data_IF_110276532904
#
_entry.id   IF_110276532904
#
_cell.length_a   1.000
_cell.length_b   1.000
_cell.length_c   1.000
_cell.angle_alpha   90.00
_cell.angle_beta   90.00
_cell.angle_gamma   90.00
#
_symmetry.space_group_name_H-M   'P 1'
#
loop_
_entity.id
_entity.type
_entity.pdbx_description
1 polymer ?
#
# COMPACT_ATOMS: atom_id res chain seq x y z
N UNK A 1 -39.41 -16.57 24.69
CA UNK A 1 -38.46 -16.16 23.75
C UNK A 1 -37.64 -15.04 24.86
N UNK A 2 -36.05 -15.17 24.92
CA UNK A 2 -35.10 -14.90 24.92
C UNK A 2 -35.32 -12.83 24.52
N UNK A 3 -35.60 -12.34 25.55
CA UNK A 3 -35.70 -10.52 25.63
C UNK A 3 -34.77 -10.01 25.22
N UNK A 4 -34.79 -8.82 24.28
CA UNK A 4 -33.28 -8.37 23.93
C UNK A 4 -33.07 -7.22 25.07
N UNK A 5 -32.05 -7.10 25.73
CA UNK A 5 -31.57 -6.19 26.46
C UNK A 5 -32.24 -4.38 26.24
N UNK A 6 -32.34 -4.22 27.76
CA UNK A 6 -32.83 -3.02 27.56
C UNK A 6 -32.00 -1.75 26.98
N UNK A 7 -30.46 -2.37 27.51
CA UNK A 7 -29.43 -1.34 26.84
C UNK A 7 -28.10 -2.15 26.79
N UNK A 8 -27.51 -1.83 25.28
CA UNK A 8 -26.33 -2.30 25.28
C UNK A 8 -24.84 -1.55 25.18
N UNK A 9 -23.65 -1.76 25.04
CA UNK A 9 -22.48 -0.89 25.40
C UNK A 9 -21.67 -1.82 24.47
N UNK A 10 -21.28 -0.79 23.24
CA UNK A 10 -20.44 -1.47 22.16
C UNK A 10 -19.19 -0.28 22.50
N UNK A 11 -17.78 -1.16 22.46
CA UNK A 11 -16.48 -0.44 22.43
C UNK A 11 -15.71 0.02 21.81
N UNK A 12 -16.76 1.15 20.92
CA UNK A 12 -16.33 1.52 19.75
C UNK A 12 -16.85 3.46 19.74
N UNK A 13 -16.33 4.12 19.29
CA UNK A 13 -17.08 5.30 19.20
C UNK A 13 -17.85 5.39 18.29
N UNK A 14 -19.03 6.55 18.72
CA UNK A 14 -20.11 6.65 18.28
C UNK A 14 -20.05 6.90 16.75
N UNK A 15 -19.41 8.01 15.82
CA UNK A 15 -19.02 8.30 15.02
C UNK A 15 -18.61 7.28 13.98
N UNK A 16 -18.21 6.39 14.21
CA UNK A 16 -17.67 4.73 13.83
C UNK A 16 -18.59 4.28 13.53
N UNK A 17 -19.30 3.68 14.84
CA UNK A 17 -20.32 2.85 14.54
C UNK A 17 -21.42 3.71 14.02
N UNK A 18 -21.93 5.13 13.74
CA UNK A 18 -23.22 5.67 12.89
C UNK A 18 -22.19 5.41 11.64
N UNK A 19 -21.09 5.52 11.20
CA UNK A 19 -20.12 4.87 10.08
C UNK A 19 -20.93 3.91 9.35
N UNK A 20 -20.68 2.94 10.30
CA UNK A 20 -20.65 1.19 10.32
C UNK A 20 -21.83 0.74 10.02
N UNK A 21 -23.18 1.53 10.37
CA UNK A 21 -24.35 0.99 10.48
C UNK A 21 -24.46 2.04 9.16
N UNK A 22 -24.09 2.67 8.39
CA UNK A 22 -24.42 2.97 7.40
C UNK A 22 -24.18 2.39 6.33
N UNK A 23 -22.84 1.80 6.42
CA UNK A 23 -22.44 1.18 5.48
C UNK A 23 -22.38 -0.50 5.35
N UNK A 24 -22.91 -1.02 6.61
CA UNK A 24 -23.24 -2.35 6.77
C UNK A 24 -24.64 -2.92 6.90
N UNK A 25 -24.92 -3.40 5.79
CA UNK A 25 -26.47 -4.38 5.40
C UNK A 25 -26.78 -5.06 6.85
N UNK A 26 -25.51 -5.67 7.71
CA UNK A 26 -25.22 -7.28 7.96
C UNK A 26 -25.73 -6.26 9.73
N UNK A 27 -25.43 -5.38 10.02
CA UNK A 27 -25.18 -4.43 10.96
C UNK A 27 -26.90 -3.89 11.17
N UNK A 28 -27.35 -3.18 9.49
CA UNK A 28 -28.55 -3.10 9.50
C UNK A 28 -29.63 -3.69 9.94
N UNK A 29 -29.74 -5.09 9.12
CA UNK A 29 -30.39 -6.35 9.41
C UNK A 29 -30.41 -6.52 11.06
N UNK A 30 -29.45 -6.28 11.60
CA UNK A 30 -28.82 -7.33 13.04
C UNK A 30 -29.68 -6.05 13.83
N UNK A 31 -29.89 -5.14 13.82
CA UNK A 31 -30.68 -3.89 14.80
C UNK A 31 -31.87 -3.46 14.02
N UNK A 32 -32.39 -3.72 13.10
CA UNK A 32 -33.84 -3.59 12.76
C UNK A 32 -34.76 -3.36 14.07
N UNK A 33 -34.62 -4.29 14.35
CA UNK A 33 -36.01 -4.96 15.58
C UNK A 33 -35.67 -4.08 16.82
N UNK A 34 -34.28 -3.84 17.13
CA UNK A 34 -34.05 -3.55 18.51
C UNK A 34 -34.13 -1.92 18.53
N UNK A 35 -35.18 -1.84 19.75
CA UNK A 35 -35.59 -0.43 20.46
C UNK A 35 -34.88 -0.24 21.45
N UNK A 36 -33.70 -0.56 22.09
CA UNK A 36 -33.25 -0.54 23.39
C UNK A 36 -31.99 0.68 23.24
N UNK A 37 -31.31 1.24 23.96
CA UNK A 37 -30.19 2.12 24.05
C UNK A 37 -29.42 1.67 23.74
N UNK A 38 -28.00 2.11 22.84
CA UNK A 38 -26.93 1.90 22.61
C UNK A 38 -25.88 3.22 23.11
N UNK A 39 -25.13 2.59 24.11
CA UNK A 39 -23.90 3.58 24.26
C UNK A 39 -22.75 3.34 23.76
N UNK A 40 -22.06 4.39 23.50
CA UNK A 40 -20.79 4.11 22.88
C UNK A 40 -19.20 4.24 23.94
N UNK A 41 -18.89 3.56 25.11
CA UNK A 41 -18.16 3.91 25.58
C UNK A 41 -16.95 2.69 25.97
N UNK A 42 -15.89 2.79 26.09
CA UNK A 42 -14.98 1.75 26.22
C UNK A 42 -15.45 1.62 28.24
N UNK A 43 -14.81 -0.36 28.59
CA UNK A 43 -15.38 0.04 30.00
C UNK A 43 -14.50 0.55 30.91
N UNK A 44 -14.50 1.31 32.04
CA UNK A 44 -13.96 2.12 32.90
C UNK A 44 -13.30 0.64 33.79
N UNK A 45 -12.49 0.28 33.26
CA UNK A 45 -11.46 -0.83 34.14
C UNK A 45 -10.28 0.15 33.97
N UNK A 46 -9.72 -0.26 35.00
CA UNK A 46 -8.64 0.30 35.70
C UNK A 46 -7.29 -0.18 34.14
N UNK A 47 -7.08 -1.16 33.49
CA UNK A 47 -6.06 -1.78 32.59
C UNK A 47 -6.11 -1.25 31.27
N UNK A 48 -7.68 -0.42 31.27
CA UNK A 48 -8.10 -0.13 30.12
C UNK A 48 -7.52 1.78 29.81
N UNK A 49 -7.72 2.01 31.25
CA UNK A 49 -7.29 3.53 31.58
C UNK A 49 -5.66 3.83 31.25
N UNK A 50 -5.30 2.58 32.36
CA UNK A 50 -3.49 2.26 32.09
C UNK A 50 -2.78 2.28 30.33
N UNK A 51 -3.88 1.98 29.63
CA UNK A 51 -3.27 1.93 28.25
C UNK A 51 -3.07 3.42 27.70
N UNK A 52 -4.11 4.34 28.80
CA UNK A 52 -4.23 5.66 28.00
C UNK A 52 -2.57 6.19 28.40
N UNK A 53 -2.08 5.61 29.54
CA UNK A 53 -0.44 6.63 29.90
C UNK A 53 0.78 5.75 29.37
N UNK A 54 0.52 4.62 28.45
CA UNK A 54 1.72 3.95 28.11
C UNK A 54 1.92 4.56 26.55
N UNK A 55 3.26 4.66 25.67
CA UNK A 55 3.42 4.95 24.82
C UNK A 55 2.82 4.63 23.01
N UNK A 56 2.42 3.42 23.68
CA UNK A 56 1.32 2.35 22.67
C UNK A 56 -0.70 3.11 22.77
N UNK A 57 -0.24 4.49 23.54
CA UNK A 57 -1.37 5.31 24.01
C UNK A 57 -2.06 6.24 22.81
N UNK A 58 -1.30 6.08 21.45
CA UNK A 58 -1.90 6.10 20.39
C UNK A 58 -3.21 5.20 19.98
N UNK A 59 -4.07 5.16 20.98
CA UNK A 59 -5.39 4.62 20.55
C UNK A 59 -5.56 4.55 18.80
N UNK A 60 -6.00 3.60 18.54
CA UNK A 60 -6.41 3.62 17.40
C UNK A 60 -7.55 4.34 17.67
N UNK A 61 -7.63 5.44 17.13
CA UNK A 61 -9.23 6.14 17.33
C UNK A 61 -9.73 5.83 16.01
N UNK A 62 -10.50 4.48 16.68
CA UNK A 62 -11.11 3.66 15.36
C UNK A 62 -12.46 5.12 15.06
N UNK A 63 -12.02 5.98 14.29
CA UNK A 63 -12.43 6.58 13.26
C UNK A 63 -12.84 6.36 12.08
N UNK A 64 -13.94 6.68 11.33
CA UNK A 64 -14.38 6.76 9.81
C UNK A 64 -13.16 6.23 9.19
N UNK A 65 -13.12 5.23 8.56
CA UNK A 65 -11.80 4.86 7.88
C UNK A 65 -11.93 6.06 6.79
N UNK A 66 -10.28 6.39 6.46
CA UNK A 66 -10.17 7.35 5.64
C UNK A 66 -9.91 7.12 3.63
N UNK A 67 -10.05 5.30 4.04
CA UNK A 67 -9.98 4.86 2.77
C UNK A 67 -11.22 5.47 1.92
N UNK A 68 -11.10 5.85 0.89
CA UNK A 68 -12.42 6.55 0.22
C UNK A 68 -13.08 5.07 -1.16
N UNK A 69 -13.48 5.24 -1.09
CA UNK A 69 -14.23 4.40 -2.12
C UNK A 69 -14.44 4.49 -3.73
N UNK A 70 -14.01 5.83 -3.91
CA UNK A 70 -14.50 6.02 -5.30
C UNK A 70 -12.36 7.39 -4.98
N UNK A 71 -12.17 7.86 -6.01
CA UNK A 71 -11.12 8.83 -6.20
C UNK A 71 -11.47 10.01 -5.73
N UNK A 72 -10.31 11.00 -4.61
CA UNK A 72 -10.59 11.67 -4.12
C UNK A 72 -9.97 12.96 -4.78
N UNK A 73 -10.66 14.64 -4.79
CA UNK A 73 -9.92 15.67 -5.38
C UNK A 73 -8.67 16.06 -5.18
N UNK A 74 -7.53 15.20 -5.19
CA UNK A 74 -6.26 15.38 -4.77
C UNK A 74 -5.22 14.85 -5.74
N UNK A 75 -4.26 14.59 -5.47
CA UNK A 75 -2.83 14.33 -6.55
C UNK A 75 -3.29 12.89 -6.60
N UNK A 76 -2.56 12.61 -8.09
CA UNK A 76 -2.40 11.20 -8.44
C UNK A 76 -0.90 11.06 -8.03
N UNK A 77 -0.33 10.15 -6.85
CA UNK A 77 0.54 9.42 -6.16
C UNK A 77 0.88 7.94 -7.28
N UNK A 78 1.60 7.97 -7.29
CA UNK A 78 2.30 6.40 -7.79
C UNK A 78 3.10 6.11 -7.31
N UNK A 79 3.26 4.79 -6.76
CA UNK A 79 4.25 4.21 -6.07
C UNK A 79 5.39 2.89 -6.49
N UNK A 80 6.67 3.02 -6.50
CA UNK A 80 7.11 1.59 -7.18
C UNK A 80 8.41 1.33 -6.63
N UNK A 81 8.50 0.17 -6.38
CA UNK A 81 10.08 -0.29 -6.02
C UNK A 81 10.63 -1.46 -6.25
N UNK A 82 12.11 -0.84 -6.54
CA UNK A 82 12.90 -2.14 -7.21
C UNK A 82 13.52 -2.96 -5.90
N UNK A 83 13.52 -3.95 -6.25
CA UNK A 83 13.76 -4.89 -5.25
C UNK A 83 15.15 -5.68 -5.37
N UNK A 84 15.93 -4.94 -6.59
CA UNK A 84 17.29 -4.86 -7.44
C UNK A 84 18.24 -3.81 -6.70
N UNK A 85 17.93 -2.30 -7.12
CA UNK A 85 18.42 -1.36 -6.51
C UNK A 85 17.94 -0.59 -4.45
N UNK A 86 16.86 -1.35 -4.55
CA UNK A 86 16.75 -0.78 -3.15
C UNK A 86 16.07 0.50 -3.49
N UNK A 87 15.80 1.08 -4.35
CA UNK A 87 14.86 1.91 -5.08
C UNK A 87 13.84 2.55 -4.40
N UNK A 88 12.80 2.79 -3.18
CA UNK A 88 11.56 3.60 -3.19
C UNK A 88 11.16 4.40 -4.04
N UNK A 89 10.03 4.48 -5.01
CA UNK A 89 9.71 5.58 -5.57
C UNK A 89 8.46 6.14 -4.96
N UNK A 90 8.01 7.56 -4.53
CA UNK A 90 6.95 8.48 -4.93
C UNK A 90 7.07 9.37 -6.02
N UNK A 91 5.83 9.54 -6.58
CA UNK A 91 6.05 10.33 -8.04
C UNK A 91 4.20 10.94 -8.09
N UNK A 92 4.42 12.34 -8.28
CA UNK A 92 3.10 12.85 -8.94
C UNK A 92 3.45 13.87 -9.97
N UNK A 93 2.25 14.45 -10.66
CA UNK A 93 2.49 15.53 -11.49
C UNK A 93 1.93 16.70 -10.39
N UNK A 94 2.53 18.04 -10.31
CA UNK A 94 2.18 19.18 -10.36
C UNK A 94 2.48 19.88 -11.44
N UNK A 95 1.41 20.98 -11.66
CA UNK A 95 1.66 21.70 -12.60
C UNK A 95 2.07 21.08 -14.11
N UNK A 96 2.04 20.01 -14.33
CA UNK A 96 2.22 19.53 -15.99
C UNK A 96 3.66 18.89 -15.32
N UNK A 97 4.55 19.11 -14.11
CA UNK A 97 5.54 18.91 -13.97
C UNK A 97 5.82 17.39 -12.91
N UNK A 98 6.85 16.25 -13.30
CA UNK A 98 6.34 15.12 -12.09
C UNK A 98 7.43 15.64 -11.10
N UNK A 99 7.36 15.58 -10.10
CA UNK A 99 7.91 15.63 -8.35
C UNK A 99 8.12 14.07 -7.98
N UNK A 100 9.48 13.84 -7.25
CA UNK A 100 9.74 12.57 -6.52
C UNK A 100 10.31 12.36 -5.27
N UNK A 101 10.15 11.96 -4.70
CA UNK A 101 10.74 11.34 -3.48
C UNK A 101 11.35 10.08 -3.95
N UNK A 102 12.80 9.77 -3.51
CA UNK A 102 13.08 8.56 -3.39
C UNK A 102 13.71 8.20 -2.05
N UNK A 103 13.52 7.16 -1.68
CA UNK A 103 13.83 6.43 -0.57
C UNK A 103 15.14 4.63 -0.54
N UNK A 104 15.49 4.30 0.39
CA UNK A 104 16.39 3.45 0.28
C UNK A 104 16.18 2.34 1.02
N UNK A 105 15.44 1.13 0.83
CA UNK A 105 15.19 -0.10 1.23
C UNK A 105 16.00 -1.65 0.77
N UNK A 106 16.31 -1.94 1.76
CA UNK A 106 17.29 -3.55 1.37
C UNK A 106 15.92 -4.39 2.01
N UNK A 107 15.89 -5.90 1.27
CA UNK A 107 15.54 -6.52 1.25
C UNK A 107 14.82 -7.07 -0.06
N UNK A 108 13.33 -7.81 0.38
CA UNK A 108 12.67 -8.10 -1.29
C UNK A 108 12.08 -7.31 -1.83
N UNK A 109 11.48 -7.19 -3.37
CA UNK A 109 10.82 -6.09 -4.03
C UNK A 109 9.75 -6.07 -3.03
N UNK A 110 8.76 -6.75 -2.16
CA UNK A 110 7.70 -6.46 -1.77
C UNK A 110 8.21 -5.52 -0.10
N UNK A 111 9.30 -5.12 0.07
CA UNK A 111 9.56 -4.24 0.92
C UNK A 111 9.77 -3.01 0.83
N UNK A 112 10.22 -2.68 -0.43
CA UNK A 112 10.92 -1.94 -1.15
C UNK A 112 9.53 -1.35 -1.54
N UNK A 113 8.64 -2.06 -2.34
CA UNK A 113 7.12 -1.25 -2.41
C UNK A 113 6.50 -0.86 -1.09
N UNK A 114 6.06 -1.84 -0.32
CA UNK A 114 6.23 -1.28 0.97
C UNK A 114 6.13 0.21 1.68
N UNK A 115 7.49 0.22 1.53
CA UNK A 115 8.42 1.74 1.56
C UNK A 115 8.18 2.47 0.62
N UNK A 116 7.82 2.54 0.02
CA UNK A 116 7.17 3.67 -1.34
C UNK A 116 6.30 3.77 -0.74
N UNK A 117 5.23 3.33 -0.31
CA UNK A 117 3.88 3.47 -0.18
C UNK A 117 3.87 4.12 1.33
N UNK A 118 4.46 3.75 2.46
CA UNK A 118 4.78 4.23 3.61
C UNK A 118 5.78 5.49 3.75
N UNK A 119 6.30 5.88 2.64
CA UNK A 119 6.57 6.99 2.35
C UNK A 119 5.44 8.05 1.56
N UNK A 120 4.44 7.56 0.81
CA UNK A 120 3.97 8.41 0.12
C UNK A 120 2.22 8.72 1.44
N UNK A 121 2.64 8.06 2.23
CA UNK A 121 1.16 8.40 3.40
C UNK A 121 2.43 9.39 4.71
N UNK A 122 3.49 9.37 4.93
CA UNK A 122 4.05 10.05 5.30
C UNK A 122 4.51 11.46 4.69
N UNK A 123 3.89 11.80 2.93
CA UNK A 123 4.98 12.82 3.20
C UNK A 123 3.27 13.74 2.05
N UNK A 124 2.05 12.66 2.34
CA UNK A 124 1.01 13.53 1.30
C UNK A 124 0.01 13.81 2.52
N UNK A 125 0.01 14.77 3.57
CA UNK A 125 -0.70 15.02 4.81
C UNK A 125 -2.23 15.31 3.74
N UNK A 126 -2.46 15.73 2.59
CA UNK A 126 -3.75 16.33 2.43
C UNK A 126 -4.49 14.82 1.40
N UNK A 127 -5.70 14.87 1.07
CA UNK A 127 -6.41 13.65 0.22
C UNK A 127 -5.74 13.52 -0.89
N UNK A 128 -5.14 12.42 -1.31
CA UNK A 128 -4.52 11.80 -2.32
C UNK A 128 -4.74 10.73 -2.88
N UNK A 129 -4.48 10.14 -4.32
CA UNK A 129 -4.83 8.97 -4.96
C UNK A 129 -3.75 8.13 -5.25
N UNK A 130 -3.80 7.03 -4.30
CA UNK A 130 -2.11 6.47 -4.35
C UNK A 130 -2.54 5.38 -5.45
N UNK A 131 -1.63 4.67 -6.33
CA UNK A 131 -1.14 4.32 -7.35
C UNK A 131 -0.15 3.05 -7.36
N UNK A 132 -0.58 2.31 -7.39
CA UNK A 132 0.24 0.90 -6.67
C UNK A 132 -0.08 -0.07 -7.90
N UNK A 133 1.22 -0.99 -8.35
CA UNK A 133 1.25 -2.18 -9.31
C UNK A 133 1.16 -3.44 -8.73
N UNK A 134 2.09 -2.97 -7.51
CA UNK A 134 1.68 -4.21 -6.35
C UNK A 134 0.51 -4.78 -5.70
N UNK A 135 -0.29 -5.91 -6.12
CA UNK A 135 -1.12 -6.39 -5.42
C UNK A 135 -1.33 -6.48 -4.09
N UNK A 136 0.20 -6.90 -3.65
CA UNK A 136 0.46 -7.50 -2.13
C UNK A 136 0.38 -5.85 -1.01
N UNK A 137 0.67 -5.23 -1.65
CA UNK A 137 0.97 -3.43 -1.17
C UNK A 137 -0.74 -2.79 -1.18
N UNK A 138 -1.03 -3.22 -2.20
CA UNK A 138 -2.57 -2.62 -2.74
C UNK A 138 -3.62 -3.47 -1.12
N UNK A 139 -3.35 -4.25 -1.22
CA UNK A 139 -4.49 -5.57 -0.41
C UNK A 139 -3.90 -4.87 1.08
N UNK A 140 -2.19 -4.79 1.54
CA UNK A 140 -2.24 -4.62 2.79
C UNK A 140 -2.78 -2.99 2.97
N UNK A 141 -2.26 -1.74 2.41
CA UNK A 141 -2.87 -0.68 2.59
C UNK A 141 -4.85 -0.61 2.44
N UNK A 142 -5.34 -1.25 1.96
CA UNK A 142 -6.85 -1.65 1.77
C UNK A 142 -6.96 -1.96 3.29
N UNK A 143 -6.54 -2.87 4.31
CA UNK A 143 -7.12 -3.43 5.34
C UNK A 143 -5.91 -2.75 6.77
N UNK A 144 -5.05 -2.27 6.57
CA UNK A 144 -4.25 -1.63 7.53
C UNK A 144 -5.10 -1.13 8.42
N UNK A 145 -6.02 -0.26 8.57
CA UNK A 145 -6.88 0.67 9.36
C UNK A 145 -7.55 -0.48 10.24
N UNK A 146 -7.70 -1.43 9.80
CA UNK A 146 -9.47 -2.47 10.00
C UNK A 146 -8.10 -3.49 10.85
N UNK A 147 -6.82 -3.73 10.78
CA UNK A 147 -5.88 -4.79 11.59
C UNK A 147 -5.46 -4.51 12.54
N UNK A 148 -5.05 -5.36 13.51
CA UNK A 148 -4.36 -5.35 14.50
C UNK A 148 -2.80 -5.72 14.10
N UNK A 149 -1.98 -5.27 13.83
CA UNK A 149 -0.37 -5.27 13.84
C UNK A 149 -0.04 -6.39 14.61
N UNK A 150 0.57 -7.79 14.17
CA UNK A 150 1.15 -8.50 15.45
C UNK A 150 3.07 -8.17 14.81
N UNK A 151 3.85 -8.39 15.94
CA UNK A 151 5.65 -8.34 15.32
C UNK A 151 5.39 -9.81 15.00
N UNK A 152 6.45 -9.73 14.09
CA UNK A 152 7.01 -10.54 13.01
C UNK A 152 8.28 -11.02 13.47
N UNK A 153 9.03 -12.59 12.76
CA UNK A 153 10.62 -12.22 12.93
C UNK A 153 11.66 -11.60 11.73
N UNK A 154 10.32 -10.78 10.65
CA UNK A 154 11.19 -10.41 9.63
C UNK A 154 11.26 -8.51 10.70
N UNK A 155 12.29 -8.32 11.08
CA UNK A 155 12.39 -6.57 11.72
C UNK A 155 12.16 -5.67 10.85
N UNK A 156 12.29 -5.59 9.52
CA UNK A 156 12.27 -4.37 8.67
C UNK A 156 10.87 -4.24 8.10
N UNK A 157 10.11 -5.39 8.23
CA UNK A 157 8.73 -6.05 8.11
C UNK A 157 7.99 -5.01 8.21
N UNK A 158 8.49 -5.56 9.80
CA UNK A 158 7.17 -5.37 11.10
C UNK A 158 7.88 -3.47 11.38
N UNK A 159 8.63 -2.74 11.09
CA UNK A 159 8.65 -2.03 11.53
C UNK A 159 8.26 -1.06 10.04
N UNK A 160 8.27 -1.61 8.87
CA UNK A 160 7.72 -0.96 7.89
C UNK A 160 6.04 -0.85 8.12
N UNK A 161 5.56 -1.86 8.28
CA UNK A 161 3.86 -2.30 8.41
C UNK A 161 3.28 -1.53 9.72
N UNK A 162 4.23 -0.79 10.52
CA UNK A 162 3.78 -0.29 11.92
C UNK A 162 3.99 1.01 11.57
N UNK A 163 5.05 1.61 10.93
CA UNK A 163 4.65 2.93 10.32
C UNK A 163 3.98 3.05 9.14
N UNK A 164 3.56 2.35 8.59
CA UNK A 164 2.54 2.52 7.45
C UNK A 164 1.23 2.95 8.54
N UNK A 165 0.69 1.69 9.19
CA UNK A 165 -0.25 1.34 10.21
C UNK A 165 -0.02 3.00 11.25
N UNK A 166 0.78 3.81 11.30
CA UNK A 166 0.46 4.72 12.29
C UNK A 166 -0.37 5.47 11.62
N UNK A 167 0.61 5.61 10.03
CA UNK A 167 0.67 7.15 9.01
C UNK A 167 -0.95 6.98 8.42
N UNK A 168 -1.50 5.80 8.54
CA UNK A 168 -3.04 5.37 8.11
C UNK A 168 -3.88 5.61 9.05
N UNK A 169 -3.66 5.66 10.16
CA UNK A 169 -4.24 5.84 11.52
C UNK A 169 -4.67 7.33 11.66
N UNK A 170 -2.92 7.87 11.77
CA UNK A 170 -3.14 9.58 12.03
C UNK A 170 -3.61 10.37 10.92
N UNK A 171 -4.40 9.46 10.03
CA UNK A 171 -4.89 10.73 8.24
C UNK A 171 -5.98 11.30 8.95
N UNK A 172 -5.54 12.26 8.56
CA UNK A 172 -7.29 13.34 8.84
C UNK A 172 -8.21 13.17 7.21
N UNK A 173 -7.21 13.40 6.00
CA UNK A 173 -8.01 13.61 4.78
C UNK A 173 -8.06 12.13 4.25
N UNK A 174 -9.41 12.34 3.79
CA UNK A 174 -9.48 10.55 3.37
C UNK A 174 -8.33 10.38 2.36
N UNK A 175 -8.15 9.16 1.69
CA UNK A 175 -7.27 8.44 -0.02
C UNK A 175 -8.14 7.61 -0.22
N UNK A 176 -7.53 7.75 -1.55
CA UNK A 176 -8.28 6.50 -2.32
C UNK A 176 -7.35 5.20 -3.06
N UNK A 177 -7.05 4.37 -3.02
CA UNK A 177 -6.26 3.80 -3.79
C UNK A 177 -6.58 2.29 -4.80
N UNK A 178 -5.97 2.64 -5.91
CA UNK A 178 -6.16 1.91 -7.02
C UNK A 178 -4.79 0.71 -7.17
N UNK A 179 -5.17 -0.48 -7.53
CA UNK A 179 -4.43 -1.45 -7.97
C UNK A 179 -4.07 -1.41 -9.42
N UNK A 180 -3.20 -1.08 -10.23
CA UNK A 180 -2.75 -0.63 -11.50
C UNK A 180 -2.45 -2.31 -11.99
N UNK A 181 -2.32 -3.35 -13.14
CA UNK A 181 -1.43 -4.31 -13.53
C UNK A 181 -0.01 -3.54 -13.72
N UNK A 182 0.90 -4.38 -13.63
CA UNK A 182 2.39 -3.71 -14.36
C UNK A 182 2.61 -3.99 -15.29
N UNK A 183 3.06 -3.09 -16.35
CA UNK A 183 3.89 -3.01 -17.57
C UNK A 183 2.13 -3.52 -18.41
N UNK A 184 1.42 -2.75 -18.27
CA UNK A 184 0.38 -2.88 -19.20
C UNK A 184 0.81 -1.68 -20.44
N UNK A 185 0.24 -1.61 -21.44
CA UNK A 185 0.37 -1.05 -23.04
C UNK A 185 -0.26 -0.05 -23.27
N UNK A 186 -1.36 0.06 -22.72
CA UNK A 186 -2.60 0.75 -22.47
C UNK A 186 -2.20 2.43 -22.39
N UNK A 187 -2.43 3.49 -23.25
CA UNK A 187 -2.52 4.66 -23.64
C UNK A 187 -2.78 5.21 -21.45
N UNK A 188 -2.29 6.36 -21.32
CA UNK A 188 -2.76 7.59 -19.83
C UNK A 188 -2.23 7.71 -19.03
N UNK A 189 -3.03 8.40 -18.52
CA UNK A 189 -1.86 9.41 -17.39
C UNK A 189 -1.58 8.09 -16.64
N UNK A 190 -2.48 7.30 -16.08
CA UNK A 190 -1.92 5.97 -15.11
C UNK A 190 -0.62 5.16 -15.66
N UNK A 191 -0.72 5.09 -16.71
CA UNK A 191 0.21 3.83 -17.22
C UNK A 191 1.72 4.56 -17.60
N UNK A 192 1.46 6.21 -17.72
CA UNK A 192 2.57 7.09 -17.82
C UNK A 192 3.50 6.92 -16.41
N UNK A 193 2.38 7.65 -15.77
CA UNK A 193 2.86 7.35 -14.32
C UNK A 193 3.40 6.33 -13.19
N UNK A 194 3.10 5.03 -13.81
CA UNK A 194 3.39 3.85 -13.35
C UNK A 194 4.77 4.00 -14.03
N UNK A 195 4.78 3.85 -15.42
CA UNK A 195 6.34 3.78 -15.81
C UNK A 195 7.33 4.71 -15.84
N UNK A 196 6.89 6.14 -15.22
CA UNK A 196 7.37 6.89 -14.74
C UNK A 196 8.70 6.68 -13.39
N UNK A 197 7.64 5.97 -12.03
CA UNK A 197 8.18 5.34 -11.32
C UNK A 197 8.62 4.31 -11.12
N UNK A 198 8.76 3.06 -12.29
CA UNK A 198 9.29 1.75 -12.94
C UNK A 198 10.71 2.60 -13.16
N UNK A 199 10.91 3.67 -14.20
CA UNK A 199 12.32 3.72 -14.51
C UNK A 199 12.85 5.04 -13.54
N UNK A 200 12.39 5.17 -12.36
CA UNK A 200 13.30 6.04 -11.53
C UNK A 200 13.46 4.94 -10.31
N UNK A 201 13.31 3.92 -9.88
CA UNK A 201 13.37 2.63 -9.35
C UNK A 201 14.09 1.70 -9.95
N UNK A 202 13.90 1.93 -10.97
CA UNK A 202 15.23 0.59 -12.21
C UNK A 202 15.91 1.73 -13.27
N UNK A 203 16.66 2.86 -13.09
CA UNK A 203 17.42 3.28 -14.32
C UNK A 203 18.36 3.03 -14.90
N UNK A 204 19.10 1.91 -14.27
CA UNK A 204 20.25 1.06 -15.27
C UNK A 204 19.22 0.24 -16.58
N UNK A 205 18.18 0.04 -15.93
CA UNK A 205 17.23 -0.55 -17.55
C UNK A 205 16.51 0.56 -18.52
N UNK A 206 16.44 1.67 -17.95
CA UNK A 206 15.71 2.95 -18.62
C UNK A 206 16.95 3.47 -19.66
N UNK A 207 18.01 3.25 -19.29
CA UNK A 207 19.09 3.64 -20.08
C UNK A 207 19.42 2.96 -21.03
N UNK A 208 19.56 2.79 -22.72
CA UNK A 208 20.11 2.06 -23.66
C UNK A 208 21.73 1.70 -22.99
N UNK A 209 22.03 0.46 -22.73
CA UNK A 209 23.28 -0.17 -22.18
C UNK A 209 23.30 -0.04 -23.85
N UNK A 210 24.92 0.00 -24.58
CA UNK A 210 25.22 -0.32 -25.40
C UNK A 210 25.88 -1.94 -25.71
N UNK A 211 25.99 -2.37 -24.55
CA UNK A 211 25.76 -3.95 -24.38
C UNK A 211 24.78 -4.84 -23.75
N UNK A 212 24.13 -5.15 -25.16
CA UNK A 212 22.28 -6.00 -25.22
C UNK A 212 22.77 -7.36 -24.53
N UNK A 213 24.51 -7.98 -24.65
CA UNK A 213 24.66 -9.23 -23.88
C UNK A 213 25.03 -9.31 -22.31
N UNK A 214 25.59 -8.11 -22.22
CA UNK A 214 26.10 -7.52 -20.64
C UNK A 214 24.81 -7.13 -20.39
N UNK A 215 23.65 -6.91 -20.63
CA UNK A 215 22.32 -6.46 -20.02
C UNK A 215 21.26 -7.52 -19.80
N UNK A 216 21.65 -8.38 -21.27
CA UNK A 216 21.12 -9.79 -20.44
C UNK A 216 21.25 -10.84 -19.72
N UNK A 217 22.70 -11.06 -19.55
CA UNK A 217 23.43 -11.70 -18.85
C UNK A 217 23.48 -11.13 -17.44
N UNK A 218 23.39 -9.75 -16.93
CA UNK A 218 22.68 -9.65 -15.86
C UNK A 218 20.90 -9.67 -15.49
N UNK A 219 20.00 -9.45 -16.68
CA UNK A 219 18.60 -9.57 -16.49
C UNK A 219 18.52 -11.23 -15.98
N UNK A 220 19.11 -12.17 -16.40
CA UNK A 220 18.69 -13.47 -16.59
C UNK A 220 19.59 -13.95 -15.21
N UNK A 221 20.45 -13.36 -14.44
CA UNK A 221 21.06 -13.61 -13.36
C UNK A 221 20.49 -13.31 -12.22
N UNK A 222 19.29 -12.51 -12.68
CA UNK A 222 18.49 -11.69 -11.14
C UNK A 222 17.08 -12.17 -11.40
N UNK A 223 16.64 -12.19 -12.72
CA UNK A 223 14.97 -12.52 -12.82
C UNK A 223 14.68 -14.04 -13.62
N UNK A 224 16.12 -14.75 -13.43
CA UNK A 224 15.95 -16.29 -14.42
C UNK A 224 15.08 -15.98 -15.71
N UNK A 225 15.42 -15.30 -16.42
CA UNK A 225 14.50 -14.45 -17.45
C UNK A 225 15.15 -15.36 -18.69
N UNK A 226 13.69 -16.23 -19.00
CA UNK A 226 13.58 -17.55 -20.52
C UNK A 226 14.60 -16.88 -21.79
N UNK A 227 15.44 -17.99 -22.39
CA UNK A 227 15.65 -17.19 -23.87
C UNK A 227 14.83 -16.20 -24.76
N UNK A 228 13.70 -16.49 -24.65
CA UNK A 228 12.62 -16.16 -25.76
C UNK A 228 12.32 -14.95 -24.88
N UNK A 229 11.88 -14.75 -23.69
CA UNK A 229 11.97 -13.08 -23.53
C UNK A 229 12.93 -11.86 -23.67
N UNK A 230 14.43 -12.89 -23.43
CA UNK A 230 15.51 -11.87 -23.58
C UNK A 230 15.73 -11.96 -25.41
N UNK A 231 15.07 -12.54 -26.53
CA UNK A 231 15.29 -12.82 -27.75
C UNK A 231 14.71 -11.31 -27.77
N UNK A 232 13.04 -10.94 -27.98
CA UNK A 232 12.26 -10.28 -28.11
C UNK A 232 12.74 -9.02 -26.91
N UNK A 233 12.61 -8.93 -26.04
CA UNK A 233 13.36 -7.40 -25.48
C UNK A 233 14.66 -6.74 -25.46
N UNK A 234 15.41 -7.65 -25.64
CA UNK A 234 16.84 -7.52 -26.65
C UNK A 234 17.79 -7.23 -27.51
N UNK A 235 17.00 -7.94 -28.91
CA UNK A 235 17.07 -8.26 -29.96
C UNK A 235 18.30 -9.26 -29.94
N UNK A 236 18.17 -10.18 -28.76
CA UNK A 236 19.41 -10.98 -29.15
C UNK A 236 18.95 -12.30 -30.11
N UNK A 237 20.12 -12.78 -30.79
CA UNK A 237 20.16 -14.37 -31.52
C UNK A 237 19.96 -15.00 -30.79
N UNK A 238 18.64 -16.37 -31.07
CA UNK A 238 18.06 -17.21 -30.25
C UNK A 238 19.24 -18.21 -29.65
N UNK A 239 21.19 -18.23 -30.26
CA UNK A 239 21.64 -18.50 -29.55
C UNK A 239 22.31 -17.83 -28.50
N UNK A 240 22.67 -16.78 -28.72
CA UNK A 240 23.12 -15.80 -27.58
C UNK A 240 22.48 -15.93 -26.66
N UNK A 241 20.83 -15.80 -26.79
CA UNK A 241 20.15 -16.02 -25.27
C UNK A 241 20.06 -17.50 -24.51
N UNK A 242 19.70 -18.43 -25.84
CA UNK A 242 20.28 -19.70 -25.22
C UNK A 242 21.67 -19.99 -24.32
N UNK A 243 22.98 -19.61 -24.69
CA UNK A 243 24.30 -19.35 -24.09
C UNK A 243 24.28 -18.53 -22.51
N UNK A 244 23.36 -17.74 -22.71
CA UNK A 244 23.08 -17.30 -21.46
C UNK A 244 22.23 -17.72 -20.32
N UNK A 245 21.15 -18.67 -20.90
CA UNK A 245 20.90 -19.68 -19.79
C UNK A 245 20.94 -20.42 -19.58
N UNK A 246 21.96 -21.50 -20.32
CA UNK A 246 22.96 -22.89 -19.99
C UNK A 246 23.99 -21.93 -19.28
N UNK A 247 24.73 -20.81 -19.04
CA UNK A 247 25.68 -20.58 -18.47
C UNK A 247 25.29 -20.55 -16.80
N UNK A 248 23.82 -20.62 -16.51
CA UNK A 248 23.31 -20.70 -15.11
C UNK A 248 23.51 -22.00 -14.40
#
# INVERSE_FOLDING_TARGET
>A
AAQDPAKFTILIQQDYFEWSLANSSALQSTLQSYTGQIDYHFPSHKLLQSLNTTPLSAKPKLTKPKLSRTPVDGPTVFTDGSGKTGKAIVTWKNEDRWQTLQGQSTGSAQLVELKAVTMAFQNCDEHFNLIVDSAYVADVVQQVDCSLLKEVNNADLFLLLKALWRAVLQRIYPFYVLHIRSHTNLPGFLAEGNAHADALANPVWAVPQPDRLAQAKTSHTFFHQNARTSCKQLLLTPTEARAIVNAC
#
